data_IF_144652218021
#
_entry.id   IF_144652218021
#
_cell.length_a   1.000
_cell.length_b   1.000
_cell.length_c   1.000
_cell.angle_alpha   90.00
_cell.angle_beta   90.00
_cell.angle_gamma   90.00
#
_symmetry.space_group_name_H-M   'P 1'
#
loop_
_entity.id
_entity.type
_entity.pdbx_description
1 polymer ?
#
# COMPACT_ATOMS: atom_id res chain seq x y z
N UNK A 1 5.88 9.61 -4.56
CA UNK A 1 6.03 9.40 -5.91
C UNK A 1 5.86 8.16 -6.07
N UNK A 2 4.42 7.95 -7.16
CA UNK A 2 3.76 7.01 -7.57
C UNK A 2 4.14 6.82 -8.46
N UNK A 3 5.08 5.66 -9.30
CA UNK A 3 5.39 5.66 -11.01
C UNK A 3 3.96 4.54 -11.35
N UNK A 4 3.02 4.73 -12.59
CA UNK A 4 2.24 3.80 -13.58
C UNK A 4 2.57 3.56 -14.45
N UNK A 5 3.11 2.12 -14.67
CA UNK A 5 2.62 1.82 -15.78
C UNK A 5 1.58 0.86 -15.90
N UNK A 6 0.87 1.38 -17.21
CA UNK A 6 -0.48 0.56 -17.16
C UNK A 6 0.14 -0.62 -18.75
N UNK A 7 0.68 -1.55 -18.40
CA UNK A 7 0.72 -2.83 -19.83
C UNK A 7 -0.15 -3.56 -19.62
N UNK A 8 -0.33 -3.41 -20.73
CA UNK A 8 -1.36 -5.03 -21.21
C UNK A 8 -0.48 -5.78 -21.93
N UNK A 9 -0.12 -7.16 -20.62
CA UNK A 9 1.30 -7.60 -20.95
C UNK A 9 0.21 -8.96 -21.51
N UNK A 10 0.43 -9.28 -22.41
CA UNK A 10 -0.08 -10.82 -23.13
C UNK A 10 0.17 -12.09 -22.49
N UNK A 11 -0.53 -12.64 -21.30
CA UNK A 11 0.33 -13.64 -20.66
C UNK A 11 0.85 -15.00 -21.70
N UNK A 12 1.14 -14.46 -23.08
CA UNK A 12 2.00 -15.52 -23.89
C UNK A 12 3.82 -14.74 -24.57
N UNK A 13 3.70 -13.82 -23.79
CA UNK A 13 5.24 -12.88 -23.79
C UNK A 13 5.96 -12.98 -22.49
N UNK A 14 5.52 -14.12 -21.77
CA UNK A 14 6.68 -14.48 -20.69
C UNK A 14 7.16 -15.96 -21.63
N UNK A 15 8.67 -15.27 -21.92
CA UNK A 15 9.93 -16.79 -22.22
C UNK A 15 10.24 -16.73 -20.72
N UNK A 16 10.60 -18.62 -20.51
CA UNK A 16 11.79 -18.85 -19.60
C UNK A 16 12.80 -17.63 -19.14
N UNK A 17 13.24 -17.78 -18.15
CA UNK A 17 14.32 -16.97 -17.95
C UNK A 17 15.73 -17.13 -18.32
N UNK A 18 15.69 -18.50 -18.53
CA UNK A 18 16.71 -19.25 -19.10
C UNK A 18 17.02 -18.89 -20.69
N UNK A 19 15.95 -18.84 -21.44
CA UNK A 19 15.91 -18.20 -22.58
C UNK A 19 16.04 -16.79 -23.04
N UNK A 20 16.58 -15.90 -21.98
CA UNK A 20 16.26 -14.35 -22.29
C UNK A 20 17.76 -14.13 -23.08
N UNK A 21 17.93 -13.73 -23.97
CA UNK A 21 19.41 -12.94 -24.68
C UNK A 21 19.25 -11.65 -24.01
N UNK A 22 19.97 -11.40 -23.53
CA UNK A 22 20.73 -10.08 -22.69
C UNK A 22 20.68 -8.99 -24.30
N UNK A 23 20.60 -9.98 -25.20
CA UNK A 23 20.93 -8.83 -26.53
C UNK A 23 19.64 -8.08 -27.32
N UNK A 24 18.76 -8.98 -26.77
CA UNK A 24 17.50 -8.73 -27.15
C UNK A 24 16.58 -7.75 -26.29
N UNK A 25 16.85 -7.88 -25.34
CA UNK A 25 16.13 -6.76 -24.52
C UNK A 25 15.97 -5.54 -25.21
N UNK A 26 14.39 -5.66 -25.54
CA UNK A 26 13.87 -4.41 -26.07
C UNK A 26 13.63 -3.60 -24.35
N UNK A 27 14.71 -2.44 -24.25
CA UNK A 27 14.25 -1.71 -23.28
C UNK A 27 12.00 -1.36 -23.50
N UNK A 28 11.42 -1.75 -22.74
CA UNK A 28 10.20 -1.70 -22.44
C UNK A 28 9.86 0.02 -23.10
N UNK A 29 9.01 0.28 -24.23
CA UNK A 29 8.46 1.52 -24.65
C UNK A 29 7.85 2.09 -23.70
N UNK A 30 8.07 3.02 -23.12
CA UNK A 30 7.95 4.49 -22.37
C UNK A 30 6.49 4.35 -22.78
N UNK A 31 5.34 3.85 -22.23
CA UNK A 31 4.43 5.09 -22.80
C UNK A 31 4.26 5.73 -21.43
N UNK A 32 3.94 6.67 -21.93
CA UNK A 32 4.12 8.57 -20.97
C UNK A 32 2.28 8.33 -21.01
N UNK A 33 2.30 8.53 -20.10
CA UNK A 33 0.82 8.19 -19.21
C UNK A 33 1.03 9.88 -19.06
N UNK A 34 -0.26 10.81 -19.28
CA UNK A 34 -0.31 12.25 -19.23
C UNK A 34 -1.85 12.19 -19.24
N UNK A 35 -2.08 13.09 -18.27
CA UNK A 35 -3.32 13.84 -17.73
C UNK A 35 -3.56 15.13 -17.26
N UNK A 36 -4.43 15.80 -17.20
CA UNK A 36 -4.75 17.14 -16.62
C UNK A 36 -5.66 17.72 -15.65
N UNK A 37 -6.54 16.05 -15.24
CA UNK A 37 -7.15 16.92 -14.25
C UNK A 37 -6.94 15.54 -12.68
N UNK A 38 -6.20 14.66 -13.22
CA UNK A 38 -5.49 13.49 -11.61
C UNK A 38 -4.86 12.44 -12.47
N UNK A 39 -4.18 11.62 -11.59
CA UNK A 39 -2.85 10.84 -12.01
C UNK A 39 -2.93 9.96 -10.78
N UNK A 40 -2.98 8.64 -11.21
CA UNK A 40 -2.90 7.21 -10.45
C UNK A 40 -2.06 6.34 -10.61
N UNK A 41 -1.02 6.24 -9.54
CA UNK A 41 -0.18 4.99 -10.17
C UNK A 41 0.11 4.21 -9.01
N UNK A 42 0.26 2.78 -9.06
CA UNK A 42 0.50 1.88 -7.80
C UNK A 42 1.58 0.05 -8.71
N UNK A 43 1.45 -0.01 -7.45
CA UNK A 43 2.71 -1.48 -7.79
C UNK A 43 1.54 -2.83 -8.56
N UNK A 44 0.30 -2.45 -8.42
CA UNK A 44 -0.93 -3.23 -9.09
C UNK A 44 -1.79 -2.51 -9.83
N UNK A 45 -1.86 -3.09 -11.35
CA UNK A 45 -3.10 -2.36 -12.18
C UNK A 45 -4.51 -2.65 -11.33
N UNK A 46 -4.78 -3.17 -10.49
CA UNK A 46 -6.21 -3.01 -10.21
C UNK A 46 -6.69 -2.32 -9.21
N UNK A 47 -5.42 -1.97 -8.17
CA UNK A 47 -5.13 -0.85 -7.20
C UNK A 47 -5.15 0.37 -8.02
N UNK A 48 -4.59 0.62 -8.93
CA UNK A 48 -4.54 1.82 -10.56
C UNK A 48 -5.86 2.31 -10.60
N UNK A 49 -6.28 1.01 -10.89
CA UNK A 49 -8.19 1.44 -11.69
C UNK A 49 -9.13 1.78 -10.77
N UNK A 50 -8.87 1.09 -9.28
CA UNK A 50 -9.74 1.87 -8.16
C UNK A 50 -9.40 3.09 -7.70
N UNK A 51 -8.13 3.93 -8.00
CA UNK A 51 -7.79 4.84 -7.38
C UNK A 51 -8.44 5.80 -8.23
N UNK A 52 -8.39 5.57 -9.99
CA UNK A 52 -9.21 5.96 -11.07
C UNK A 52 -10.15 6.20 -10.74
N UNK A 53 -11.11 5.16 -10.25
CA UNK A 53 -12.48 4.77 -10.43
C UNK A 53 -12.82 5.73 -9.33
N UNK A 54 -11.89 5.91 -8.24
CA UNK A 54 -12.44 7.06 -7.41
C UNK A 54 -12.57 8.42 -7.88
N UNK A 55 -11.32 8.91 -8.20
CA UNK A 55 -11.08 10.16 -8.84
C UNK A 55 -12.41 10.86 -9.75
N UNK A 56 -12.66 9.92 -10.71
CA UNK A 56 -14.13 9.99 -11.81
C UNK A 56 -15.21 10.00 -10.98
N UNK A 57 -15.35 9.19 -9.64
CA UNK A 57 -16.57 9.41 -8.61
C UNK A 57 -16.82 10.57 -7.82
N UNK A 58 -15.76 11.79 -8.30
CA UNK A 58 -15.41 13.24 -7.46
C UNK A 58 -14.79 12.76 -6.16
N UNK A 59 -14.22 11.54 -5.91
CA UNK A 59 -12.81 11.65 -4.58
C UNK A 59 -11.74 12.34 -4.92
N UNK A 60 -11.49 12.97 -3.76
CA UNK A 60 -9.93 13.71 -4.07
C UNK A 60 -8.46 12.50 -4.11
N UNK A 61 -7.50 13.27 -3.90
CA UNK A 61 -6.20 12.36 -4.02
C UNK A 61 -6.51 11.72 -2.41
N UNK A 62 -7.13 12.06 -1.33
CA UNK A 62 -6.75 11.20 -0.55
C UNK A 62 -7.96 10.16 -0.07
N UNK A 63 -8.84 9.76 -0.78
CA UNK A 63 -10.07 8.73 -0.69
C UNK A 63 -9.54 8.02 -1.44
N UNK A 64 -8.88 8.25 -2.75
CA UNK A 64 -8.06 7.53 -4.00
C UNK A 64 -7.28 6.94 -3.37
N UNK A 65 -5.94 7.65 -2.50
CA UNK A 65 -4.92 6.73 -2.05
C UNK A 65 -5.25 5.50 -0.72
N UNK A 66 -6.26 6.01 -0.13
CA UNK A 66 -6.85 4.84 1.32
C UNK A 66 -7.81 3.82 -0.37
N UNK A 67 -8.67 4.06 -0.73
CA UNK A 67 -9.41 2.72 -1.42
C UNK A 67 -8.46 2.37 -1.76
N UNK A 68 -6.95 2.45 -2.58
CA UNK A 68 -5.84 1.91 -3.21
C UNK A 68 -4.99 1.21 -2.06
N UNK A 69 -4.75 1.79 -1.02
CA UNK A 69 -4.35 1.19 0.15
C UNK A 69 -5.07 0.06 0.91
N UNK A 70 -6.26 -0.25 0.64
CA UNK A 70 -7.03 -1.47 0.78
C UNK A 70 -7.57 -2.02 0.22
N UNK A 71 -6.85 -1.66 -1.38
CA UNK A 71 -7.49 -2.79 -2.38
C UNK A 71 -5.51 -3.35 -2.71
N UNK A 72 -4.78 -2.76 -2.72
CA UNK A 72 -3.35 -3.00 -2.04
C UNK A 72 -3.15 -4.66 -0.97
N UNK A 73 -3.90 -4.46 0.33
CA UNK A 73 -3.57 -4.85 0.97
C UNK A 73 -4.00 -6.94 0.62
N UNK A 74 -5.04 -6.96 -0.64
CA UNK A 74 -5.96 -8.10 -1.06
C UNK A 74 -5.16 -8.42 -2.71
N UNK A 75 -4.80 -7.46 -3.34
CA UNK A 75 -4.34 -7.96 -4.55
C UNK A 75 -2.86 -7.97 -4.12
N UNK A 76 -2.04 -7.48 -3.77
CA UNK A 76 -0.99 -7.24 -3.31
C UNK A 76 -0.14 -7.66 -2.38
N UNK A 77 -0.96 -9.06 -2.12
CA UNK A 77 -0.50 -9.58 -0.21
C UNK A 77 1.06 -10.14 -0.28
N UNK A 78 2.21 -9.33 -0.95
CA UNK A 78 3.44 -9.59 -0.13
C UNK A 78 3.89 -7.84 0.04
N UNK A 79 3.35 -6.98 0.51
CA UNK A 79 3.71 -5.88 0.71
C UNK A 79 2.24 -4.85 1.05
N UNK A 80 1.21 -5.21 0.39
CA UNK A 80 -0.16 -4.82 0.87
C UNK A 80 -0.82 -5.05 2.49
N UNK A 81 -0.83 -4.24 2.72
CA UNK A 81 -1.60 -4.67 4.29
C UNK A 81 -2.68 -3.57 5.46
N UNK A 82 -2.98 -4.39 6.13
CA UNK A 82 -4.05 -3.97 7.17
C UNK A 82 -3.48 -4.37 8.56
N UNK A 83 -2.26 -5.14 8.44
CA UNK A 83 -2.09 -5.68 9.96
C UNK A 83 -0.50 -4.82 9.93
N UNK A 84 -0.33 -3.93 9.54
CA UNK A 84 1.12 -3.56 9.27
C UNK A 84 1.16 -1.88 9.80
N UNK A 85 1.50 -1.50 8.84
CA UNK A 85 1.94 0.08 9.25
C UNK A 85 2.66 0.79 7.71
N UNK A 86 2.81 2.36 7.49
CA UNK A 86 3.17 2.94 7.01
C UNK A 86 3.48 4.74 7.09
N UNK A 87 3.57 5.21 6.08
CA UNK A 87 3.55 6.69 6.05
C UNK A 87 3.04 7.31 5.00
N UNK A 88 2.36 8.45 4.82
CA UNK A 88 1.87 9.34 3.76
C UNK A 88 2.43 10.87 4.43
N UNK A 89 3.16 10.80 3.14
CA UNK A 89 3.46 12.61 2.49
C UNK A 89 2.20 13.29 1.71
N UNK A 90 1.57 14.15 1.97
CA UNK A 90 0.23 15.18 1.36
C UNK A 90 0.59 16.36 1.40
N UNK A 91 0.38 16.60 0.27
CA UNK A 91 0.21 18.32 -0.01
C UNK A 91 -1.44 18.55 -0.17
N UNK A 92 -2.08 19.84 0.34
CA UNK A 92 -3.35 20.36 0.09
C UNK A 92 -3.01 21.44 -0.52
N UNK A 93 -3.37 21.65 -1.56
CA UNK A 93 -3.94 22.87 -2.27
C UNK A 93 -4.25 23.76 -2.24
N UNK A 94 -5.43 23.34 -0.77
CA UNK A 94 -6.45 24.85 -1.26
C UNK A 94 -5.85 25.48 -0.22
N UNK A 95 -5.00 24.81 1.07
CA UNK A 95 -4.32 25.93 2.39
C UNK A 95 -2.97 25.87 1.49
N UNK A 96 -2.36 25.15 0.39
CA UNK A 96 -1.06 25.40 0.05
C UNK A 96 -0.33 24.90 1.49
N UNK A 97 -0.15 23.98 1.86
CA UNK A 97 0.22 22.97 3.40
C UNK A 97 0.81 21.36 2.53
N UNK A 98 1.81 21.22 3.35
CA UNK A 98 2.28 20.04 3.16
C UNK A 98 2.13 19.17 4.81
N UNK A 99 1.64 17.87 4.64
CA UNK A 99 1.36 17.16 5.84
C UNK A 99 2.28 15.86 5.82
N UNK A 100 2.49 15.49 6.69
CA UNK A 100 2.98 13.94 6.97
C UNK A 100 2.29 13.06 8.05
N UNK A 101 2.12 12.02 7.81
CA UNK A 101 1.10 11.27 8.63
C UNK A 101 2.23 9.63 8.82
N UNK A 102 2.97 9.47 10.27
CA UNK A 102 3.05 8.47 10.78
C UNK A 102 2.23 7.23 11.10
N UNK A 103 2.06 6.59 10.59
CA UNK A 103 1.25 4.96 11.66
C UNK A 103 2.07 3.92 11.05
N UNK A 104 3.23 3.81 11.64
CA UNK A 104 3.91 2.82 11.61
C UNK A 104 3.44 2.12 12.80
N UNK A 105 3.77 0.67 12.56
CA UNK A 105 3.37 0.10 14.32
C UNK A 105 4.28 0.48 14.99
N UNK A 106 3.58 0.22 16.22
CA UNK A 106 4.00 0.35 17.47
C UNK A 106 4.41 -0.77 18.12
N UNK A 107 5.01 -0.67 19.63
CA UNK A 107 5.41 -2.09 20.33
C UNK A 107 3.98 -1.83 21.25
N UNK A 108 3.48 -2.91 21.85
CA UNK A 108 2.62 -3.11 22.60
C UNK A 108 3.01 -2.38 23.84
N UNK A 109 2.04 -1.97 24.68
CA UNK A 109 2.32 -1.18 25.76
C UNK A 109 2.32 -1.88 27.20
N UNK A 110 2.82 -3.29 27.24
CA UNK A 110 3.28 -4.40 27.77
C UNK A 110 4.53 -4.69 27.51
N UNK A 111 5.08 -4.07 26.28
CA UNK A 111 6.31 -4.04 25.94
C UNK A 111 7.52 -3.62 27.18
N UNK A 112 9.14 -4.77 27.00
CA UNK A 112 9.23 -3.63 27.71
C UNK A 112 11.32 -4.18 26.82
N UNK A 113 12.21 -3.07 27.55
CA UNK A 113 13.05 -3.52 26.98
C UNK A 113 14.03 -4.62 26.52
N UNK A 114 13.75 -5.21 27.69
CA UNK A 114 14.94 -6.80 27.50
C UNK A 114 13.67 -7.90 27.09
N UNK A 115 12.41 -7.62 26.99
CA UNK A 115 11.54 -9.23 27.02
C UNK A 115 12.28 -9.97 25.68
N UNK A 116 13.30 -10.10 25.22
CA UNK A 116 14.21 -10.50 23.91
C UNK A 116 15.13 -11.00 25.17
N UNK A 117 15.72 -10.72 25.85
CA UNK A 117 16.86 -11.35 26.16
C UNK A 117 16.60 -12.63 27.44
N UNK A 118 17.43 -13.77 27.79
CA UNK A 118 17.60 -14.48 28.66
C UNK A 118 17.90 -13.85 29.86
N UNK A 119 17.99 -14.54 31.30
CA UNK A 119 18.30 -14.20 32.46
C UNK A 119 19.76 -13.45 32.38
N UNK A 120 20.49 -14.07 31.86
CA UNK A 120 21.98 -13.63 31.20
C UNK A 120 22.04 -11.95 31.23
N UNK A 121 21.26 -11.69 29.75
CA UNK A 121 21.27 -10.42 29.35
C UNK A 121 21.92 -10.74 27.52
N UNK A 122 22.13 -11.80 27.36
CA UNK A 122 22.45 -12.38 26.39
C UNK A 122 21.12 -12.32 25.48
N UNK A 123 21.00 -12.38 24.22
CA UNK A 123 19.88 -12.46 22.85
C UNK A 123 19.41 -13.47 23.24
N UNK A 124 18.48 -13.84 23.16
CA UNK A 124 17.40 -15.04 23.17
C UNK A 124 17.35 -15.58 21.94
N UNK A 125 18.37 -17.01 21.33
CA UNK A 125 18.19 -17.52 19.95
C UNK A 125 16.96 -18.08 19.68
N UNK A 126 15.62 -18.05 20.45
CA UNK A 126 14.20 -18.79 20.22
C UNK A 126 13.60 -17.87 19.09
N UNK A 127 13.86 -16.96 18.73
CA UNK A 127 13.12 -16.28 17.95
C UNK A 127 12.23 -15.32 17.79
N UNK A 128 11.98 -15.23 19.44
CA UNK A 128 10.77 -14.67 20.33
C UNK A 128 10.31 -13.38 19.23
N UNK A 129 11.72 -12.16 18.71
CA UNK A 129 11.63 -11.29 17.93
C UNK A 129 11.21 -11.28 17.03
N UNK A 130 10.85 -12.10 16.12
CA UNK A 130 10.73 -12.87 14.61
C UNK A 130 9.32 -14.04 14.78
N UNK A 131 9.00 -14.78 15.45
CA UNK A 131 7.89 -15.42 15.33
C UNK A 131 7.58 -15.68 16.52
N UNK A 132 6.14 -15.54 16.40
CA UNK A 132 4.60 -15.54 16.96
C UNK A 132 4.04 -14.32 18.20
N UNK A 133 3.43 -14.42 19.35
CA UNK A 133 2.83 -13.42 19.85
C UNK A 133 3.55 -12.11 20.28
N UNK A 134 5.06 -12.02 20.60
CA UNK A 134 5.92 -11.74 21.41
C UNK A 134 6.33 -10.99 19.77
N UNK A 135 6.31 -11.04 18.85
CA UNK A 135 6.93 -10.48 17.78
C UNK A 135 5.86 -9.65 16.99
N UNK A 136 4.85 -9.45 17.22
CA UNK A 136 3.65 -8.75 16.69
C UNK A 136 3.82 -7.46 17.32
N UNK A 137 3.42 -6.04 16.28
CA UNK A 137 3.82 -4.63 16.84
C UNK A 137 2.20 -4.82 16.27
N UNK A 138 1.99 -3.26 17.12
CA UNK A 138 0.22 -2.75 17.29
C UNK A 138 0.21 -2.22 15.83
N UNK A 139 -0.50 -2.70 14.78
CA UNK A 139 -0.84 -2.01 13.38
C UNK A 139 -1.25 -0.83 13.50
N UNK A 140 -1.32 -0.04 12.32
CA UNK A 140 -1.16 1.33 12.07
C UNK A 140 -1.93 1.60 10.79
N UNK A 141 -1.55 0.77 10.00
CA UNK A 141 -2.60 0.99 8.38
C UNK A 141 -3.91 1.73 7.94
N UNK A 142 -4.56 1.22 9.36
CA UNK A 142 -6.39 1.46 9.28
C UNK A 142 -6.13 2.46 10.34
N UNK A 143 -5.51 2.55 11.43
CA UNK A 143 -5.68 4.01 11.88
C UNK A 143 -5.28 4.93 10.72
N UNK A 144 -4.13 4.94 10.55
CA UNK A 144 -3.38 6.32 9.89
C UNK A 144 -4.81 6.33 8.39
N UNK A 145 -5.15 5.48 7.82
CA UNK A 145 -6.28 5.79 6.93
C UNK A 145 -7.23 6.20 7.40
N UNK A 146 -7.73 5.75 8.49
CA UNK A 146 -9.11 6.80 8.96
C UNK A 146 -8.70 8.24 9.50
N UNK A 147 -7.62 8.54 9.94
CA UNK A 147 -7.19 10.00 10.86
C UNK A 147 -7.10 10.29 9.53
N UNK A 148 -6.35 10.40 8.36
CA UNK A 148 -6.72 10.65 6.92
C UNK A 148 -8.10 11.24 6.12
N UNK A 149 -8.45 10.46 6.12
CA UNK A 149 -10.45 10.45 5.88
C UNK A 149 -10.97 11.14 6.51
N UNK A 150 -11.05 11.20 7.83
CA UNK A 150 -11.70 12.13 8.82
C UNK A 150 -11.54 14.03 8.57
N UNK A 151 -9.63 13.98 8.39
CA UNK A 151 -9.64 15.50 8.12
C UNK A 151 -9.82 15.98 6.37
N UNK A 152 -9.46 15.17 5.75
CA UNK A 152 -9.25 15.46 4.09
C UNK A 152 -10.40 14.82 3.22
N UNK A 153 -10.56 13.39 3.74
CA UNK A 153 -11.32 12.96 2.76
C UNK A 153 -12.93 13.60 2.47
N UNK A 154 -13.48 13.04 0.92
CA UNK A 154 -14.86 13.96 0.52
C UNK A 154 -15.89 12.78 0.48
N UNK A 155 -15.23 11.60 0.39
CA UNK A 155 -16.58 10.47 0.03
C UNK A 155 -16.89 9.49 1.18
N UNK A 156 -17.80 9.12 1.18
CA UNK A 156 -18.14 8.12 2.45
C UNK A 156 -16.89 7.08 2.49
N UNK A 157 -16.57 6.53 3.89
CA UNK A 157 -15.47 5.70 4.34
C UNK A 157 -16.04 4.48 3.51
N UNK A 158 -17.16 4.01 3.68
CA UNK A 158 -17.71 2.28 2.99
C UNK A 158 -17.75 2.46 1.69
N UNK A 159 -18.02 3.55 1.01
CA UNK A 159 -17.79 3.50 -0.55
C UNK A 159 -16.14 3.16 -0.89
N UNK A 160 -15.21 3.98 -0.38
CA UNK A 160 -13.35 3.39 -0.47
C UNK A 160 -13.00 2.04 -0.24
N UNK A 161 -14.21 1.51 0.56
CA UNK A 161 -13.62 -0.56 1.09
C UNK A 161 -14.27 -1.17 -0.26
N UNK A 162 -15.38 -0.64 -0.55
CA UNK A 162 -16.15 -1.72 -1.87
C UNK A 162 -15.16 -2.36 -2.71
N UNK A 163 -14.23 -1.78 -3.35
CA UNK A 163 -13.62 -2.65 -4.54
C UNK A 163 -12.70 -3.22 -3.76
N UNK A 164 -11.95 -3.05 -2.23
CA UNK A 164 -10.98 -4.26 -1.93
C UNK A 164 -12.12 -5.28 -0.76
N UNK A 165 -13.09 -5.15 -0.71
CA UNK A 165 -14.16 -6.29 -0.15
C UNK A 165 -14.47 -6.97 -1.36
N UNK A 166 -14.88 -6.53 -2.43
CA UNK A 166 -15.51 -6.98 -3.64
C UNK A 166 -13.91 -8.45 -4.12
N UNK A 167 -13.05 -7.51 -4.22
CA UNK A 167 -11.58 -8.70 -4.35
C UNK A 167 -11.27 -9.83 -3.52
N UNK A 168 -11.46 -9.31 -2.48
CA UNK A 168 -11.34 -10.29 -1.44
C UNK A 168 -12.22 -11.10 -1.30
N UNK A 169 -13.70 -11.17 -1.75
CA UNK A 169 -14.98 -11.82 -1.85
C UNK A 169 -15.12 -12.60 -3.48
N UNK A 170 -14.65 -11.94 -4.49
CA UNK A 170 -14.98 -12.95 -5.40
C UNK A 170 -12.93 -13.44 -6.55
N UNK A 171 -12.44 -12.76 -5.57
CA UNK A 171 -11.19 -13.19 -6.63
C UNK A 171 -10.70 -11.91 -7.41
N UNK A 172 -8.91 -11.71 -8.40
CA UNK A 172 -9.00 -11.36 -8.70
C UNK A 172 -7.65 -11.24 -9.86
#
# INVERSE_FOLDING_TARGET
FIFGLSMDVNANDFQPIDTVNPSKYIPAQKEIAESKNGMVTTQHFLATKVGEKILNQGGNAYDAAIAIGFTLAVVLPRAGNIGGGGFMVMHDSITNQNYSIDYREMAPAKSFTNMYLNEDGTFNASELSTFGYLASGVPGTVAGFWEVHQKFGSLDWELLLEDAIYYAENGF
#
